data_IF_081101988126
#
_entry.id   IF_081101988126
#
_cell.length_a   1.000
_cell.length_b   1.000
_cell.length_c   1.000
_cell.angle_alpha   90.00
_cell.angle_beta   90.00
_cell.angle_gamma   90.00
#
_symmetry.space_group_name_H-M   'P 1'
#
loop_
_entity.id
_entity.type
_entity.pdbx_description
1 polymer ?
#
# COMPACT_ATOMS: atom_id res chain seq x y z
N UNK A 1 -34.23 5.45 -30.09
CA UNK A 1 -33.51 4.25 -28.81
C UNK A 1 -31.46 4.78 -29.58
N UNK A 2 -30.73 4.83 -28.49
CA UNK A 2 -29.46 5.22 -28.34
C UNK A 2 -28.81 3.82 -28.67
N UNK A 3 -28.41 3.60 -29.92
CA UNK A 3 -27.38 2.55 -30.07
C UNK A 3 -26.25 2.74 -29.38
N UNK A 4 -26.25 1.85 -28.44
CA UNK A 4 -24.51 2.14 -27.97
C UNK A 4 -24.34 0.68 -28.06
N UNK A 5 -23.09 1.23 -29.04
CA UNK A 5 -21.86 -0.29 -29.17
C UNK A 5 -21.17 -0.35 -27.86
N UNK A 6 -21.59 -1.23 -27.38
CA UNK A 6 -20.79 -1.79 -26.04
C UNK A 6 -19.00 -1.83 -26.56
N UNK A 7 -18.97 -2.38 -27.38
CA UNK A 7 -17.16 -2.58 -27.91
C UNK A 7 -16.50 -1.17 -27.48
N UNK A 8 -17.44 0.18 -28.19
CA UNK A 8 -17.32 1.00 -28.43
C UNK A 8 -16.79 2.07 -27.13
N UNK A 9 -17.82 1.76 -25.94
CA UNK A 9 -18.07 1.89 -24.69
C UNK A 9 -16.86 1.22 -24.25
N UNK A 10 -16.22 -0.35 -24.04
CA UNK A 10 -15.53 -0.65 -23.60
C UNK A 10 -13.87 -0.03 -23.61
N UNK A 11 -13.73 0.23 -24.79
CA UNK A 11 -12.78 1.02 -25.45
C UNK A 11 -12.49 2.37 -24.98
N UNK A 12 -13.68 3.24 -24.66
CA UNK A 12 -13.39 4.74 -23.89
C UNK A 12 -13.54 4.32 -22.40
N UNK A 13 -13.88 3.38 -22.22
CA UNK A 13 -13.55 3.50 -20.73
C UNK A 13 -12.02 2.98 -20.45
N UNK A 14 -11.48 1.88 -21.01
CA UNK A 14 -9.88 1.43 -20.99
C UNK A 14 -9.38 2.90 -21.30
N UNK A 15 -9.36 3.49 -22.34
CA UNK A 15 -9.01 4.70 -22.96
C UNK A 15 -8.61 5.93 -21.40
N UNK A 16 -9.77 5.79 -20.67
CA UNK A 16 -9.69 6.61 -19.21
C UNK A 16 -9.50 5.60 -18.12
N UNK A 17 -8.91 4.91 -18.10
CA UNK A 17 -8.38 4.06 -16.93
C UNK A 17 -6.38 4.18 -17.45
N UNK A 18 -6.12 4.33 -18.69
CA UNK A 18 -5.04 4.44 -19.29
C UNK A 18 -4.55 5.88 -18.94
N UNK A 19 -5.72 7.10 -19.32
CA UNK A 19 -5.22 8.32 -18.80
C UNK A 19 -5.31 9.00 -17.78
N UNK A 20 -6.20 8.16 -16.60
CA UNK A 20 -5.63 7.93 -15.03
C UNK A 20 -4.10 7.88 -14.98
N UNK A 21 -3.95 6.99 -15.19
CA UNK A 21 -2.31 6.01 -14.95
C UNK A 21 -1.53 7.24 -15.53
N UNK A 22 -1.38 7.56 -16.68
CA UNK A 22 -0.60 8.87 -17.07
C UNK A 22 -0.26 10.43 -16.10
N UNK A 23 -1.68 10.41 -15.71
CA UNK A 23 -2.27 12.00 -14.79
C UNK A 23 -1.44 11.41 -13.45
N UNK A 24 -1.59 9.85 -13.08
CA UNK A 24 -0.62 9.96 -11.74
C UNK A 24 0.74 9.78 -11.82
N UNK A 25 1.34 9.55 -12.74
CA UNK A 25 2.80 9.25 -13.25
C UNK A 25 3.22 10.54 -13.37
N UNK A 26 2.63 11.71 -13.99
CA UNK A 26 2.91 12.86 -14.21
C UNK A 26 2.59 14.15 -13.01
N UNK A 27 2.20 13.81 -12.23
CA UNK A 27 1.81 14.10 -10.88
C UNK A 27 3.09 13.72 -10.03
N UNK A 28 2.80 12.18 -10.13
CA UNK A 28 4.48 11.79 -9.15
C UNK A 28 5.67 12.11 -10.10
N UNK A 29 6.06 12.93 -11.06
CA UNK A 29 6.56 13.53 -11.83
C UNK A 29 6.69 14.74 -11.54
N UNK A 30 6.36 15.67 -11.36
CA UNK A 30 5.81 16.87 -10.98
C UNK A 30 6.26 17.21 -9.61
N UNK A 31 5.78 16.02 -9.02
CA UNK A 31 6.25 16.16 -7.38
C UNK A 31 7.89 16.49 -7.33
N UNK A 32 8.55 15.42 -7.79
CA UNK A 32 9.79 15.17 -8.04
C UNK A 32 10.49 16.23 -8.27
N UNK A 33 9.88 16.76 -10.02
CA UNK A 33 10.84 17.88 -10.36
C UNK A 33 10.70 19.47 -10.09
N UNK A 34 9.45 19.79 -9.33
CA UNK A 34 9.27 21.18 -8.76
C UNK A 34 10.18 21.72 -7.25
N UNK A 35 10.68 20.66 -6.70
CA UNK A 35 11.22 20.47 -5.53
C UNK A 35 10.13 20.67 -3.81
N UNK A 36 8.92 20.48 -4.35
CA UNK A 36 7.91 21.15 -3.44
C UNK A 36 8.40 19.78 -2.29
N UNK A 37 8.95 18.81 -2.45
CA UNK A 37 8.79 17.62 -1.38
C UNK A 37 9.71 18.00 -0.84
N UNK A 38 8.73 18.95 0.62
CA UNK A 38 9.79 19.25 1.65
C UNK A 38 11.16 18.22 2.22
N UNK A 39 12.00 18.55 2.49
CA UNK A 39 13.11 17.51 3.01
C UNK A 39 12.45 17.25 4.60
N UNK A 40 13.31 15.99 5.14
CA UNK A 40 12.66 15.23 5.93
C UNK A 40 12.22 16.56 7.59
N UNK A 41 12.91 17.38 7.79
CA UNK A 41 12.82 18.08 9.15
C UNK A 41 12.14 19.57 8.43
N UNK A 42 11.04 20.36 8.96
CA UNK A 42 10.09 19.66 9.93
C UNK A 42 8.73 18.34 9.43
N UNK A 43 8.73 17.25 10.10
CA UNK A 43 7.47 16.66 9.79
C UNK A 43 6.11 17.70 9.21
N UNK A 44 5.31 17.06 8.14
CA UNK A 44 4.09 17.88 7.93
C UNK A 44 3.47 17.57 8.90
N UNK A 45 2.77 18.72 9.38
CA UNK A 45 1.08 19.29 10.67
C UNK A 45 0.51 17.84 10.22
N UNK A 46 0.34 17.44 11.22
CA UNK A 46 -0.59 16.34 11.72
C UNK A 46 -0.05 14.96 10.91
N UNK A 47 1.14 14.86 10.56
CA UNK A 47 1.45 13.51 10.32
C UNK A 47 1.95 12.57 11.51
N UNK A 48 1.46 11.17 11.91
CA UNK A 48 1.67 10.45 12.43
C UNK A 48 2.04 8.97 11.77
N UNK A 49 3.28 8.74 11.82
CA UNK A 49 4.35 7.42 11.25
C UNK A 49 3.28 6.31 11.48
N UNK A 50 2.52 6.40 12.86
CA UNK A 50 2.10 4.83 12.96
C UNK A 50 0.90 4.75 12.24
N UNK A 51 -0.59 5.90 12.43
CA UNK A 51 -1.16 5.68 11.97
C UNK A 51 -0.97 5.61 9.96
N UNK A 52 -0.50 6.31 9.60
CA UNK A 52 -0.16 6.35 8.10
C UNK A 52 -0.08 5.09 7.28
N UNK A 53 1.17 5.01 8.14
CA UNK A 53 1.37 3.29 7.49
C UNK A 53 0.38 2.25 7.92
N UNK A 54 -0.52 1.91 9.23
CA UNK A 54 -1.65 1.20 9.01
C UNK A 54 -2.68 1.25 7.92
N UNK A 55 -2.92 3.19 7.64
CA UNK A 55 -4.02 3.48 6.76
C UNK A 55 -3.18 3.37 5.37
N UNK A 56 -2.19 3.12 4.93
CA UNK A 56 -1.35 2.28 3.88
C UNK A 56 -1.89 0.87 3.68
N UNK A 57 -1.60 0.12 4.80
CA UNK A 57 -1.84 -1.24 4.72
C UNK A 57 -3.26 -1.18 4.65
N UNK A 58 -4.43 -0.75 5.30
CA UNK A 58 -5.39 -0.87 5.43
C UNK A 58 -6.32 -0.19 3.55
N UNK A 59 -5.54 0.53 2.54
CA UNK A 59 -6.48 1.13 1.59
C UNK A 59 -5.30 -0.18 0.83
N UNK A 60 -4.87 -0.74 1.02
CA UNK A 60 -4.08 -1.86 0.32
C UNK A 60 -3.87 -3.26 0.67
N UNK A 61 -5.32 -3.39 1.27
CA UNK A 61 -4.86 -5.10 2.19
C UNK A 61 -4.93 -5.86 1.27
N UNK A 62 -4.77 -6.29 0.27
CA UNK A 62 -5.02 -7.04 -0.80
C UNK A 62 -3.18 -7.46 -1.63
N UNK A 63 -2.77 -6.67 -0.97
CA UNK A 63 -0.81 -6.32 -1.42
C UNK A 63 -0.16 -6.70 -0.19
N UNK A 64 0.86 -7.12 -0.81
CA UNK A 64 2.14 -7.59 0.19
C UNK A 64 3.08 -5.71 -0.44
N UNK A 65 3.12 -5.22 0.87
CA UNK A 65 3.52 -3.91 0.71
C UNK A 65 5.14 -4.43 1.08
N UNK A 66 6.48 -3.90 0.97
CA UNK A 66 7.66 -3.65 1.16
C UNK A 66 8.01 -2.11 2.10
N UNK A 67 9.18 -2.27 2.57
CA UNK A 67 9.05 -0.52 3.38
C UNK A 67 9.45 0.22 2.00
N UNK A 68 10.12 -0.18 1.05
CA UNK A 68 10.30 1.06 -0.37
C UNK A 68 8.53 1.29 -0.78
N UNK A 69 7.72 0.35 -1.45
CA UNK A 69 6.33 0.70 -1.60
C UNK A 69 5.81 1.90 -0.52
N UNK A 70 5.76 1.40 0.68
CA UNK A 70 4.97 2.05 1.93
C UNK A 70 6.00 4.08 1.77
N UNK A 71 7.02 3.99 1.88
CA UNK A 71 8.12 5.24 1.48
C UNK A 71 7.35 6.01 0.50
N UNK A 72 7.23 5.41 -0.66
CA UNK A 72 7.24 5.90 -1.88
C UNK A 72 5.43 6.79 -1.59
N UNK A 73 4.48 5.83 -1.41
CA UNK A 73 3.59 6.60 -0.86
C UNK A 73 3.18 7.51 -0.41
N UNK A 74 4.03 7.31 1.39
CA UNK A 74 3.90 8.24 1.79
C UNK A 74 4.40 9.68 1.36
N UNK A 75 5.06 9.90 0.29
CA UNK A 75 6.06 10.91 -0.05
C UNK A 75 5.12 11.29 -1.16
N UNK A 76 4.64 10.39 -2.03
CA UNK A 76 3.35 10.68 -2.96
C UNK A 76 2.24 11.59 -1.84
N UNK A 77 1.79 11.03 -0.85
CA UNK A 77 0.56 11.52 -0.46
C UNK A 77 0.57 13.03 0.52
N UNK A 78 1.77 12.87 1.07
CA UNK A 78 1.91 14.34 2.11
C UNK A 78 3.29 15.22 1.38
N UNK A 79 3.65 14.91 -0.11
CA UNK A 79 4.61 15.66 -0.47
C UNK A 79 5.80 16.02 0.19
N UNK A 80 6.44 15.35 0.83
CA UNK A 80 7.09 15.32 1.95
C UNK A 80 8.31 14.14 1.81
N UNK A 81 9.93 14.17 2.05
CA UNK A 81 10.78 12.81 1.56
C UNK A 81 11.22 12.31 2.76
N UNK A 82 10.22 10.84 3.37
CA UNK A 82 10.27 10.47 4.71
C UNK A 82 11.33 9.85 4.94
N UNK A 83 11.66 9.57 6.08
CA UNK A 83 13.19 9.19 6.34
C UNK A 83 12.58 7.30 6.49
N UNK A 84 12.81 6.83 5.41
CA UNK A 84 13.11 5.31 5.34
C UNK A 84 13.62 4.08 6.68
N UNK A 85 14.36 4.85 7.18
CA UNK A 85 14.90 4.57 8.53
C UNK A 85 13.79 4.63 9.39
N UNK A 86 13.29 5.42 9.61
CA UNK A 86 12.42 5.83 10.55
C UNK A 86 11.02 4.88 9.94
N UNK A 87 10.39 4.62 9.25
CA UNK A 87 9.36 4.06 8.30
C UNK A 87 9.72 2.69 8.50
N UNK A 88 10.69 1.84 8.53
CA UNK A 88 10.95 0.59 8.73
C UNK A 88 11.32 0.08 10.05
N UNK A 89 11.87 1.36 11.08
CA UNK A 89 11.60 1.00 12.25
C UNK A 89 10.26 1.30 12.75
N UNK A 90 9.24 2.02 12.69
CA UNK A 90 7.69 1.71 12.37
C UNK A 90 7.04 0.55 12.68
N UNK A 91 7.25 0.12 11.17
CA UNK A 91 6.84 -1.02 10.62
C UNK A 91 7.37 -2.48 11.21
N UNK A 92 8.77 -2.62 11.98
CA UNK A 92 8.99 -3.41 12.85
C UNK A 92 8.27 -3.30 13.82
N UNK A 93 7.98 -2.36 14.25
CA UNK A 93 7.24 -1.93 15.73
C UNK A 93 5.90 -2.56 15.55
N UNK A 94 5.26 -2.04 14.47
CA UNK A 94 3.45 -2.36 14.28
C UNK A 94 3.82 -4.13 14.31
N UNK A 95 4.63 -4.84 13.77
CA UNK A 95 4.92 -6.10 13.45
C UNK A 95 5.23 -6.96 14.55
N UNK A 96 6.52 -6.44 15.03
CA UNK A 96 6.80 -7.64 16.66
C UNK A 96 6.22 -7.04 17.96
N UNK A 97 5.77 -6.27 17.80
CA UNK A 97 5.15 -5.55 19.49
C UNK A 97 3.92 -5.22 19.75
N UNK A 98 3.08 -4.80 17.98
CA UNK A 98 1.54 -4.27 17.65
C UNK A 98 0.98 -5.03 17.15
N UNK A 99 1.41 -6.37 16.89
CA UNK A 99 0.78 -7.23 16.05
C UNK A 99 0.10 -6.82 15.25
N UNK A 100 -0.27 -5.99 14.58
CA UNK A 100 -0.74 -5.05 13.83
C UNK A 100 -0.14 -5.75 11.84
N UNK A 101 0.61 -6.01 12.02
CA UNK A 101 1.39 -6.21 10.62
C UNK A 101 1.78 -7.43 10.92
N UNK A 102 1.80 -8.76 9.51
CA UNK A 102 2.90 -9.51 9.90
C UNK A 102 3.82 -9.54 8.87
N UNK A 103 4.79 -10.14 8.83
CA UNK A 103 6.02 -10.71 7.61
C UNK A 103 5.53 -11.87 6.70
N UNK A 104 5.12 -11.68 5.58
CA UNK A 104 5.13 -12.71 4.42
C UNK A 104 6.08 -13.97 4.36
N UNK A 105 5.75 -15.36 4.81
CA UNK A 105 6.74 -16.24 4.52
C UNK A 105 6.99 -16.67 3.43
N UNK A 106 8.26 -17.08 2.73
CA UNK A 106 8.40 -16.95 1.28
C UNK A 106 9.01 -15.54 0.81
N UNK A 107 8.82 -14.45 1.20
CA UNK A 107 9.05 -13.35 0.39
C UNK A 107 9.55 -12.30 1.76
N UNK A 108 11.11 -12.31 1.44
CA UNK A 108 11.78 -11.34 2.29
C UNK A 108 11.54 -9.81 2.44
N UNK A 109 11.21 -9.05 3.25
CA UNK A 109 11.25 -7.90 3.67
C UNK A 109 9.85 -7.45 2.94
N UNK A 110 8.39 -8.27 3.17
CA UNK A 110 7.27 -7.99 2.89
C UNK A 110 6.61 -8.02 3.78
N UNK A 111 5.57 -7.18 3.87
CA UNK A 111 4.56 -7.37 5.11
C UNK A 111 3.33 -7.26 4.70
N UNK A 112 2.56 -7.83 5.43
CA UNK A 112 0.94 -7.28 5.40
C UNK A 112 -0.01 -7.27 6.51
N UNK A 113 -1.48 -6.88 6.45
CA UNK A 113 -2.33 -6.68 7.98
C UNK A 113 -2.44 -8.21 8.11
N UNK A 114 -1.73 -8.02 9.90
CA UNK A 114 -2.42 -8.84 10.35
C UNK A 114 -3.33 -9.60 11.03
N UNK A 115 -4.26 -10.53 9.88
CA UNK A 115 -5.43 -10.90 9.92
C UNK A 115 -5.14 -12.16 11.04
N UNK A 116 -5.97 -12.06 12.32
CA UNK A 116 -6.16 -12.83 13.21
C UNK A 116 -6.92 -14.14 12.28
N UNK A 117 -7.80 -14.20 11.52
CA UNK A 117 -8.49 -15.45 11.31
C UNK A 117 -7.80 -16.65 10.03
N UNK A 118 -7.26 -15.71 9.31
CA UNK A 118 -6.59 -16.99 8.44
C UNK A 118 -5.45 -18.35 8.94
N UNK A 119 -4.94 -18.36 10.43
CA UNK A 119 -4.26 -19.53 10.54
C UNK A 119 -5.37 -20.53 11.22
N UNK A 120 -6.51 -20.29 11.70
CA UNK A 120 -7.73 -20.66 12.00
C UNK A 120 -7.81 -21.73 10.87
N UNK A 121 -8.35 -21.43 9.64
CA UNK A 121 -8.89 -21.83 8.57
C UNK A 121 -8.16 -22.94 8.10
N UNK A 122 -6.52 -22.23 7.98
CA UNK A 122 -5.65 -23.47 7.25
C UNK A 122 -5.17 -24.76 8.68
N UNK A 123 -5.33 -24.48 9.37
CA UNK A 123 -5.52 -25.76 10.59
C UNK A 123 -6.51 -26.36 10.87
N UNK A 124 -7.58 -25.93 10.23
CA UNK A 124 -8.89 -26.72 10.68
C UNK A 124 -8.58 -27.49 9.18
N UNK A 125 -8.54 -26.75 7.61
CA UNK A 125 -8.05 -27.43 6.72
C UNK A 125 -7.53 -29.23 7.03
N UNK A 126 -6.49 -28.85 7.29
CA UNK A 126 -5.17 -29.81 7.23
C UNK A 126 -5.37 -30.74 8.24
N UNK A 127 -6.17 -30.59 9.36
CA UNK A 127 -6.69 -31.55 10.41
C UNK A 127 -7.94 -32.33 10.05
N UNK A 128 -8.64 -31.92 9.16
CA UNK A 128 -9.53 -32.32 7.97
C UNK A 128 -9.07 -33.55 7.21
N UNK A 129 -7.99 -33.01 6.14
CA UNK A 129 -7.34 -33.80 5.90
C UNK A 129 -7.10 -35.04 6.09
N UNK A 130 -6.15 -34.74 7.31
CA UNK A 130 -5.85 -35.94 8.10
C UNK A 130 -6.60 -37.43 8.93
N UNK A 131 -7.83 -36.65 9.09
CA UNK A 131 -8.71 -37.29 9.32
C UNK A 131 -9.71 -38.23 8.30
N UNK A 132 -9.84 -37.95 7.37
CA UNK A 132 -10.48 -38.72 6.25
C UNK A 132 -9.18 -39.80 5.69
#
# INVERSE_FOLDING_TARGET
MINFDPQKLNQRLQEIKDLEKKKAEIEARLALITGLIQETDPLPKGFDYRETILKIFEDASDMDLNIDDVTKQITIKYNFRVDRKAVANRINYLTDRDKKLQRIKGKRGFYRLFEKEREQEEINEYQIKQAM
#
